data_IF_679833244108
#
_entry.id   IF_679833244108
#
_cell.length_a   1.000
_cell.length_b   1.000
_cell.length_c   1.000
_cell.angle_alpha   90.00
_cell.angle_beta   90.00
_cell.angle_gamma   90.00
#
_symmetry.space_group_name_H-M   'P 1'
#
loop_
_entity.id
_entity.type
_entity.pdbx_description
1 polymer ?
#
# COMPACT_ATOMS: atom_id res chain seq x y z
N UNK A 1 -7.14 -4.38 -22.82
CA UNK A 1 -6.14 -4.46 -21.73
C UNK A 1 -6.35 -3.75 -20.52
N UNK A 2 -6.21 -4.69 -19.22
CA UNK A 2 -6.98 -4.59 -18.12
C UNK A 2 -6.19 -3.52 -17.48
N UNK A 3 -7.11 -2.44 -16.95
CA UNK A 3 -6.06 -1.13 -16.18
C UNK A 3 -5.26 -2.00 -14.62
N UNK A 4 -4.46 -1.67 -14.23
CA UNK A 4 -3.44 -2.04 -13.22
C UNK A 4 -3.70 -0.97 -11.86
N UNK A 5 -4.70 -1.51 -10.99
CA UNK A 5 -5.16 -0.62 -9.80
C UNK A 5 -3.79 0.00 -8.84
N UNK A 6 -3.61 1.04 -8.81
CA UNK A 6 -2.41 1.23 -8.05
C UNK A 6 -2.78 2.03 -6.52
N UNK A 7 -2.24 1.34 -5.27
CA UNK A 7 -2.63 2.10 -4.70
C UNK A 7 -1.16 2.70 -3.66
N UNK A 8 -1.29 3.65 -2.59
CA UNK A 8 -0.30 4.28 -2.16
C UNK A 8 -0.39 4.23 -1.13
N UNK A 9 0.71 3.56 -0.15
CA UNK A 9 0.18 3.42 1.43
C UNK A 9 1.12 4.32 2.03
N UNK A 10 0.64 4.76 2.97
CA UNK A 10 1.40 5.65 4.27
C UNK A 10 1.63 5.09 5.99
N UNK A 11 2.21 5.65 6.42
CA UNK A 11 2.36 5.25 8.04
C UNK A 11 1.67 6.18 8.87
N UNK A 12 2.03 7.58 8.96
CA UNK A 12 2.01 8.42 10.08
C UNK A 12 0.78 9.31 9.65
N UNK A 13 0.75 10.40 8.27
CA UNK A 13 -0.02 11.09 7.94
C UNK A 13 -0.52 11.23 6.45
N UNK A 14 -1.82 11.15 5.88
CA UNK A 14 -1.74 11.44 4.91
C UNK A 14 -1.28 12.49 4.01
N UNK A 15 -0.51 12.18 2.95
CA UNK A 15 0.04 12.92 2.13
C UNK A 15 -0.57 14.00 1.41
N UNK A 16 -2.04 13.89 0.93
CA UNK A 16 -3.21 14.84 -0.19
C UNK A 16 -4.19 14.36 1.34
N UNK A 17 -4.81 15.81 0.96
CA UNK A 17 -6.38 16.55 1.51
C UNK A 17 -7.30 14.83 0.69
N UNK A 18 -8.20 14.37 1.53
CA UNK A 18 -8.67 13.08 2.14
C UNK A 18 -9.55 12.27 0.20
N UNK A 19 -9.20 13.61 -0.55
CA UNK A 19 -10.11 13.25 -1.95
C UNK A 19 -9.87 11.95 -2.69
N UNK A 20 -8.35 12.22 -2.08
CA UNK A 20 -8.30 11.02 -3.25
C UNK A 20 -8.24 9.66 -2.58
N UNK A 21 -8.79 9.05 -2.97
CA UNK A 21 -9.51 7.61 -3.15
C UNK A 21 -8.40 6.00 -3.08
N UNK A 22 -6.92 6.52 -3.52
CA UNK A 22 -6.48 5.37 -3.72
C UNK A 22 -4.92 5.52 -2.91
N UNK A 23 -4.96 6.50 -1.82
CA UNK A 23 -4.17 6.99 -0.73
C UNK A 23 -4.91 6.00 0.25
N UNK A 24 -4.07 5.19 1.16
CA UNK A 24 -4.60 4.09 2.01
C UNK A 24 -3.83 3.85 3.52
N UNK A 25 -4.17 4.03 4.24
CA UNK A 25 -2.96 3.87 5.78
C UNK A 25 -2.63 2.38 5.50
N UNK A 26 -1.28 1.91 6.24
CA UNK A 26 -0.97 0.71 6.12
C UNK A 26 -1.56 0.21 6.59
N UNK A 27 -2.28 0.33 8.00
CA UNK A 27 -3.38 -0.21 8.68
C UNK A 27 -4.55 -0.65 7.75
N UNK A 28 -5.39 0.03 6.48
CA UNK A 28 -6.51 -0.27 5.86
C UNK A 28 -5.39 -1.59 4.61
N UNK A 29 -4.33 -1.40 4.44
CA UNK A 29 -3.31 -2.66 2.97
C UNK A 29 -3.49 -3.49 4.01
N UNK A 30 -3.15 -3.67 5.15
CA UNK A 30 -3.14 -5.11 6.41
C UNK A 30 -4.28 -5.90 5.86
N UNK A 31 -5.11 -5.15 6.67
CA UNK A 31 -6.44 -5.60 6.76
C UNK A 31 -7.48 -6.05 5.50
N UNK A 32 -7.84 -5.02 4.49
CA UNK A 32 -8.61 -5.06 3.31
C UNK A 32 -7.94 -6.00 2.10
N UNK A 33 -6.28 -5.92 2.00
CA UNK A 33 -5.74 -6.62 0.97
C UNK A 33 -5.27 -7.73 0.85
N UNK A 34 -5.15 -8.55 -0.05
CA UNK A 34 -5.70 -8.45 -1.25
C UNK A 34 -7.16 -9.00 -1.19
N UNK A 35 -7.91 -8.14 -2.24
CA UNK A 35 -9.23 -8.33 -2.04
C UNK A 35 -9.62 -9.25 -2.95
N UNK A 36 -11.00 -9.99 -2.54
CA UNK A 36 -11.50 -10.83 -3.48
C UNK A 36 -11.44 -10.59 -4.40
N UNK A 37 -11.39 -11.45 -5.42
CA UNK A 37 -11.28 -11.10 -6.92
C UNK A 37 -10.40 -9.81 -7.72
N UNK A 38 -9.50 -9.92 -6.97
CA UNK A 38 -8.95 -7.97 -7.05
C UNK A 38 -7.38 -8.42 -8.27
N UNK A 39 -7.71 -7.67 -9.31
CA UNK A 39 -6.83 -7.65 -10.29
C UNK A 39 -5.59 -7.44 -9.91
N UNK A 40 -4.32 -7.34 -10.43
CA UNK A 40 -3.07 -7.02 -10.58
C UNK A 40 -2.93 -5.63 -9.89
N UNK A 41 -2.72 -5.28 -8.67
CA UNK A 41 -2.58 -4.25 -7.86
C UNK A 41 -0.85 -4.03 -7.67
N UNK A 42 -0.91 -2.40 -7.60
CA UNK A 42 0.55 -2.09 -8.03
C UNK A 42 0.41 -1.10 -6.15
N UNK A 43 1.74 -1.65 -5.57
CA UNK A 43 1.67 -1.05 -4.31
C UNK A 43 2.87 -0.01 -4.35
N UNK A 44 2.38 1.29 -4.14
CA UNK A 44 3.49 2.12 -4.09
C UNK A 44 3.43 2.57 -2.38
N UNK A 45 4.91 2.61 -1.95
CA UNK A 45 5.17 2.85 -0.64
C UNK A 45 5.63 3.99 -0.28
N UNK A 46 4.78 4.66 0.60
CA UNK A 46 5.34 6.14 0.89
C UNK A 46 5.79 6.14 2.31
N UNK A 47 5.63 5.04 3.33
CA UNK A 47 5.64 4.88 4.45
C UNK A 47 7.35 5.54 4.61
N UNK A 48 7.94 5.42 5.94
CA UNK A 48 8.82 5.79 6.78
C UNK A 48 9.95 4.74 6.92
N UNK A 49 10.60 4.52 5.79
CA UNK A 49 11.66 3.45 5.49
C UNK A 49 13.56 4.00 5.93
N UNK A 50 13.66 4.87 6.80
CA UNK A 50 14.74 5.39 7.36
C UNK A 50 15.62 3.99 8.63
N UNK A 51 13.91 3.15 8.78
CA UNK A 51 15.11 2.48 10.02
C UNK A 51 14.82 0.97 9.17
N UNK A 52 15.99 0.03 9.74
CA UNK A 52 15.49 -1.30 9.48
C UNK A 52 14.50 -1.76 10.25
N UNK A 53 13.67 -2.81 10.01
CA UNK A 53 12.22 -3.28 10.58
C UNK A 53 11.17 -2.37 10.84
N UNK A 54 11.49 -1.03 10.07
CA UNK A 54 10.40 -0.01 9.97
C UNK A 54 8.86 -0.72 9.30
N UNK A 55 7.72 0.70 9.57
CA UNK A 55 6.94 -0.10 9.42
C UNK A 55 7.08 -0.15 7.46
N UNK A 56 7.25 0.94 6.59
CA UNK A 56 7.83 0.74 5.31
C UNK A 56 9.09 -0.20 5.01
N UNK A 57 9.58 -0.89 5.70
CA UNK A 57 10.23 -2.09 5.66
C UNK A 57 9.36 -3.32 5.27
N UNK A 58 8.43 -3.47 6.39
CA UNK A 58 7.21 -4.16 6.08
C UNK A 58 6.51 -4.40 5.23
N UNK A 59 6.02 -3.22 4.66
CA UNK A 59 4.84 -2.79 3.25
C UNK A 59 5.77 -3.54 2.27
N UNK A 60 7.09 -3.08 2.08
CA UNK A 60 7.55 -3.89 0.86
C UNK A 60 7.78 -5.26 0.51
N UNK A 61 8.01 -5.99 1.84
CA UNK A 61 8.06 -7.62 2.42
C UNK A 61 6.67 -8.04 1.93
N UNK A 62 5.67 -7.29 2.80
CA UNK A 62 4.56 -7.92 2.39
C UNK A 62 4.01 -7.42 1.17
N UNK A 63 3.72 -6.88 0.47
CA UNK A 63 3.77 -6.35 -1.09
C UNK A 63 4.53 -7.79 -2.06
N UNK A 64 5.63 -7.63 -1.39
CA UNK A 64 6.20 -8.79 -2.75
C UNK A 64 6.03 -10.49 -2.23
N UNK A 65 5.68 -10.44 -0.91
CA UNK A 65 5.05 -11.86 -0.35
C UNK A 65 3.63 -12.09 -0.93
N UNK A 66 2.75 -11.02 -1.43
CA UNK A 66 1.53 -10.95 -2.01
C UNK A 66 1.44 -11.22 -3.49
N UNK A 67 2.52 -10.84 -3.86
CA UNK A 67 2.83 -10.90 -5.37
C UNK A 67 2.34 -9.49 -6.04
N UNK A 68 2.24 -8.28 -5.20
CA UNK A 68 1.88 -7.17 -5.94
C UNK A 68 3.25 -6.53 -6.96
#
# INVERSE_FOLDING_TARGET
MSQIKTIYVYDSECPIDSSSSNFISFQDYLEEYPKINESRLKVVNLCDTSQYLSIGYYCSLLAEARGH
#
